data_IF_841801967631
#
_entry.id   IF_841801967631
#
_cell.length_a   1.000
_cell.length_b   1.000
_cell.length_c   1.000
_cell.angle_alpha   90.00
_cell.angle_beta   90.00
_cell.angle_gamma   90.00
#
_symmetry.space_group_name_H-M   'P 1'
#
loop_
_entity.id
_entity.type
_entity.pdbx_description
1 polymer ?
#
# COMPACT_ATOMS: atom_id res chain seq x y z
N UNK A 1 -0.92 2.03 2.18
CA UNK A 1 -0.15 2.13 3.16
C UNK A 1 -1.27 1.79 4.31
N UNK A 2 -0.58 1.17 5.58
CA UNK A 2 -1.20 0.58 6.20
C UNK A 2 -0.07 0.46 7.71
N UNK A 3 -1.28 0.04 8.86
CA UNK A 3 -0.14 -0.74 10.02
C UNK A 3 -0.56 -1.78 9.84
N UNK A 4 0.33 -2.73 10.88
CA UNK A 4 0.52 -4.19 11.02
C UNK A 4 1.14 -4.04 12.63
N UNK A 5 0.60 -5.31 12.73
CA UNK A 5 1.05 -5.85 14.52
C UNK A 5 1.69 -7.61 14.57
N UNK A 6 2.69 -7.50 14.68
CA UNK A 6 3.48 -8.88 14.48
C UNK A 6 3.43 -9.50 15.70
N UNK A 7 3.19 -10.78 15.33
CA UNK A 7 3.92 -11.71 16.49
C UNK A 7 4.73 -12.77 15.84
N UNK A 8 5.84 -13.27 16.52
CA UNK A 8 6.55 -14.13 16.53
C UNK A 8 7.03 -14.91 17.62
N UNK A 9 7.73 -16.42 17.43
CA UNK A 9 8.32 -17.32 18.37
C UNK A 9 9.65 -16.05 18.81
N UNK A 10 10.14 -14.96 18.19
CA UNK A 10 11.31 -14.47 18.71
C UNK A 10 11.04 -12.98 19.34
N UNK A 11 9.48 -12.48 19.31
CA UNK A 11 9.34 -11.45 19.51
C UNK A 11 7.62 -10.97 18.84
N UNK A 12 7.37 -9.97 19.22
CA UNK A 12 6.17 -9.22 19.61
C UNK A 12 6.29 -7.91 18.65
N UNK A 13 6.16 -6.77 17.99
CA UNK A 13 5.61 -5.55 17.25
C UNK A 13 4.12 -5.13 18.08
N UNK A 14 3.96 -4.08 18.22
CA UNK A 14 2.46 -3.72 18.38
C UNK A 14 2.13 -2.94 17.34
N UNK A 15 1.62 -1.55 17.12
CA UNK A 15 1.54 -0.96 15.97
C UNK A 15 2.76 -0.60 14.78
N UNK A 16 2.54 -0.93 13.80
CA UNK A 16 4.19 -0.40 12.94
C UNK A 16 3.65 -0.42 11.46
N UNK A 17 4.55 1.05 10.82
CA UNK A 17 4.08 0.75 9.26
C UNK A 17 4.44 -0.25 8.70
N UNK A 18 3.47 -0.87 7.85
CA UNK A 18 3.38 -1.17 6.86
C UNK A 18 2.42 -0.90 5.56
N UNK A 19 1.90 -2.02 5.02
CA UNK A 19 1.29 -1.89 3.36
C UNK A 19 2.49 -1.93 2.20
N UNK A 20 1.88 -2.55 1.47
CA UNK A 20 2.92 -2.90 0.25
C UNK A 20 2.86 -1.51 -0.55
N UNK A 21 2.39 -0.66 -0.43
CA UNK A 21 2.42 0.96 -1.15
C UNK A 21 3.61 1.55 -0.09
N UNK A 22 3.51 1.29 0.97
CA UNK A 22 4.93 1.94 1.75
C UNK A 22 6.09 1.59 0.99
N UNK A 23 5.98 0.09 1.23
CA UNK A 23 7.44 -0.62 1.17
C UNK A 23 8.01 -0.17 -0.11
N UNK A 24 7.32 -0.50 -1.62
CA UNK A 24 7.55 -0.59 -2.64
C UNK A 24 8.13 0.99 -2.96
N UNK A 25 7.32 2.06 -2.40
CA UNK A 25 7.76 3.26 -2.12
C UNK A 25 9.27 3.46 -2.00
N UNK A 26 9.61 3.38 -0.73
CA UNK A 26 10.98 2.80 0.08
C UNK A 26 11.89 2.39 -1.22
N UNK A 27 11.56 1.29 -1.98
CA UNK A 27 12.21 -0.03 -2.40
C UNK A 27 12.91 1.15 -3.42
N UNK A 28 11.47 1.58 -4.34
CA UNK A 28 11.98 1.62 -5.54
C UNK A 28 12.47 3.94 -5.60
N UNK A 29 12.45 4.52 -4.02
CA UNK A 29 13.18 5.81 -4.69
C UNK A 29 14.38 5.61 -4.10
N UNK A 30 14.89 4.33 -4.04
CA UNK A 30 16.57 4.34 -4.31
C UNK A 30 17.60 4.10 -5.84
N UNK A 31 15.85 3.88 -6.30
CA UNK A 31 16.73 3.64 -7.73
C UNK A 31 16.27 4.51 -8.55
N UNK A 32 15.37 5.20 -8.44
CA UNK A 32 14.41 6.16 -9.40
C UNK A 32 13.64 6.87 -8.56
N UNK A 33 13.35 8.57 -9.19
CA UNK A 33 12.94 9.64 -9.22
C UNK A 33 11.94 10.02 -10.05
N UNK A 34 11.05 11.06 -9.85
CA UNK A 34 10.08 11.03 -8.50
C UNK A 34 9.41 9.28 -8.72
N UNK A 35 9.26 8.62 -7.57
CA UNK A 35 8.13 7.35 -7.16
C UNK A 35 6.72 8.25 -6.94
N UNK A 36 5.93 8.13 -7.77
CA UNK A 36 4.36 8.74 -8.10
C UNK A 36 3.41 7.93 -6.91
N UNK A 37 3.08 7.71 -5.73
CA UNK A 37 2.30 6.69 -5.22
C UNK A 37 0.24 7.49 -4.89
N UNK A 38 0.12 6.23 -5.31
CA UNK A 38 -1.51 6.23 -4.83
C UNK A 38 -1.67 5.19 -3.76
N UNK A 39 -2.70 5.80 -2.86
CA UNK A 39 -2.81 4.85 -1.59
C UNK A 39 -3.61 5.87 -0.67
N UNK A 40 -4.40 5.07 -0.15
CA UNK A 40 -4.93 5.74 1.09
C UNK A 40 -5.20 5.73 2.79
N UNK A 41 -5.07 6.43 3.38
CA UNK A 41 -4.82 6.38 5.06
C UNK A 41 -5.48 7.16 5.75
N UNK A 42 -5.79 7.21 6.76
CA UNK A 42 -6.58 7.41 7.58
C UNK A 42 -6.23 8.60 8.72
N UNK A 43 -7.16 8.91 9.55
CA UNK A 43 -6.55 10.81 10.61
C UNK A 43 -5.53 9.70 11.58
N UNK A 44 -5.07 8.65 11.65
CA UNK A 44 -3.99 8.37 12.47
C UNK A 44 -2.96 7.82 12.01
N UNK A 45 -2.39 7.95 10.30
CA UNK A 45 -1.20 7.89 9.90
C UNK A 45 -0.38 9.13 10.11
N UNK A 46 0.75 8.71 10.64
CA UNK A 46 1.86 9.87 11.23
C UNK A 46 2.19 10.43 9.81
N UNK A 47 2.19 11.93 9.68
CA UNK A 47 2.62 12.79 9.19
C UNK A 47 4.50 12.89 8.72
N UNK A 48 4.59 12.70 10.09
CA UNK A 48 6.24 12.39 9.76
C UNK A 48 6.63 11.00 8.92
N UNK A 49 5.87 9.97 8.63
CA UNK A 49 6.05 8.85 7.97
C UNK A 49 6.05 9.51 5.96
N UNK A 50 5.08 10.28 6.29
CA UNK A 50 4.87 11.45 4.77
C UNK A 50 5.69 12.06 4.50
N UNK A 51 6.33 12.64 5.68
CA UNK A 51 7.54 13.67 5.65
C UNK A 51 8.53 13.04 4.98
N UNK A 52 8.70 11.77 5.61
CA UNK A 52 9.92 10.82 5.14
C UNK A 52 10.11 10.59 3.59
N UNK A 53 8.76 9.76 3.56
CA UNK A 53 8.40 9.77 1.97
C UNK A 53 8.87 10.82 0.77
N UNK A 54 8.61 11.73 1.17
CA UNK A 54 8.55 13.28 0.39
C UNK A 54 10.06 13.41 0.51
N UNK A 55 10.57 13.29 1.16
CA UNK A 55 12.21 13.21 1.52
C UNK A 55 12.92 12.74 0.28
N UNK A 56 12.41 11.61 0.27
CA UNK A 56 12.76 10.40 -0.82
C UNK A 56 12.81 10.86 -1.89
N UNK A 57 12.34 11.70 -2.39
CA UNK A 57 11.34 11.89 -3.56
C UNK A 57 10.06 11.37 -4.11
N UNK A 58 9.40 10.92 -3.03
CA UNK A 58 8.01 10.23 -3.38
C UNK A 58 6.82 11.18 -3.50
N UNK A 59 6.40 11.22 -4.38
CA UNK A 59 5.15 12.28 -4.84
C UNK A 59 3.96 11.80 -3.44
N UNK A 60 2.93 12.20 -3.25
CA UNK A 60 2.22 11.58 -2.42
C UNK A 60 0.92 12.55 -2.53
N UNK A 61 0.77 13.12 -4.16
CA UNK A 61 -0.52 13.28 -4.69
C UNK A 61 -1.95 12.76 -5.02
N UNK A 62 -1.22 11.63 -5.07
CA UNK A 62 -2.13 10.35 -5.11
C UNK A 62 -3.04 10.07 -3.79
N UNK A 63 -2.19 10.19 -2.43
CA UNK A 63 -2.26 9.61 -1.04
C UNK A 63 -4.20 10.62 -0.38
N UNK A 64 -4.74 10.04 -0.83
CA UNK A 64 -6.10 10.27 0.07
C UNK A 64 -6.12 10.11 1.46
N UNK A 65 -6.35 11.33 2.09
CA UNK A 65 -6.53 11.14 3.62
C UNK A 65 -7.27 11.66 4.42
N UNK A 66 -7.82 10.57 4.85
CA UNK A 66 -9.08 10.51 5.10
C UNK A 66 -9.49 11.18 6.87
N UNK A 67 -10.15 12.02 6.87
CA UNK A 67 -10.52 12.30 8.47
C UNK A 67 -11.22 12.05 9.25
N UNK A 68 -12.39 10.90 8.80
CA UNK A 68 -13.55 10.16 9.53
C UNK A 68 -13.17 8.93 9.44
N UNK A 69 -11.96 8.43 9.17
CA UNK A 69 -11.64 6.81 9.07
C UNK A 69 -10.89 6.49 9.82
N UNK A 70 -9.99 5.67 10.18
CA UNK A 70 -8.67 5.30 10.29
C UNK A 70 -8.13 4.06 9.51
N UNK A 71 -6.90 4.24 9.26
CA UNK A 71 -5.95 3.82 8.25
C UNK A 71 -6.24 1.57 8.53
N UNK A 72 -6.06 1.39 7.27
CA UNK A 72 -5.74 -0.21 7.42
C UNK A 72 -5.40 -0.48 8.52
N UNK A 73 -5.62 -1.97 9.24
CA UNK A 73 -4.61 -2.50 10.23
C UNK A 73 -5.07 -3.59 9.77
N UNK A 74 -4.00 -4.13 9.99
CA UNK A 74 -3.69 -6.07 10.07
C UNK A 74 -2.63 -6.27 10.59
N UNK A 75 -3.15 -7.98 11.76
CA UNK A 75 -2.22 -8.16 12.91
C UNK A 75 -1.97 -9.91 12.44
N UNK A 76 -0.88 -10.47 12.37
CA UNK A 76 -0.76 -11.83 12.41
C UNK A 76 0.17 -12.10 12.92
N UNK A 77 0.34 -13.95 13.36
CA UNK A 77 1.33 -14.35 14.31
C UNK A 77 1.64 -15.37 13.04
N UNK A 78 3.19 -15.50 12.98
CA UNK A 78 3.71 -16.05 12.75
C UNK A 78 4.37 -17.44 13.52
N UNK A 79 3.74 -18.43 12.73
CA UNK A 79 4.31 -19.79 13.31
C UNK A 79 6.24 -19.84 13.28
N UNK A 80 6.81 -21.77 14.06
CA UNK A 80 7.93 -21.76 14.47
C UNK A 80 9.14 -21.76 12.83
N UNK A 81 8.18 -21.65 11.50
CA UNK A 81 9.38 -22.35 10.38
C UNK A 81 8.40 -20.62 9.50
N UNK A 82 8.27 -19.68 10.40
CA UNK A 82 8.53 -18.04 10.00
C UNK A 82 7.25 -18.10 8.41
N UNK A 83 7.08 -19.13 7.97
CA UNK A 83 6.35 -19.20 6.63
C UNK A 83 4.68 -19.15 6.95
N UNK A 84 4.16 -20.23 7.82
CA UNK A 84 2.97 -19.97 7.76
C UNK A 84 2.56 -18.88 8.85
N UNK A 85 1.33 -18.58 8.62
CA UNK A 85 0.78 -17.19 9.62
C UNK A 85 -0.36 -17.82 10.39
N UNK A 86 -1.30 -17.36 11.21
CA UNK A 86 -2.75 -16.96 11.21
C UNK A 86 -2.57 -15.37 11.15
N UNK A 87 -3.70 -15.15 10.44
CA UNK A 87 -4.40 -13.37 10.60
C UNK A 87 -4.77 -13.74 12.16
N UNK A 88 -5.03 -12.60 13.26
CA UNK A 88 -5.36 -12.26 13.95
C UNK A 88 -6.97 -11.24 13.71
N UNK A 89 -6.18 -10.25 13.22
CA UNK A 89 -7.35 -9.19 12.89
C UNK A 89 -7.07 -8.41 11.66
N UNK A 90 -8.29 -8.30 11.10
CA UNK A 90 -8.27 -7.43 9.47
C UNK A 90 -9.25 -6.32 9.80
N UNK A 91 -8.68 -5.17 10.16
CA UNK A 91 -9.43 -3.68 10.27
C UNK A 91 -9.57 -3.02 8.78
N UNK A 92 -10.38 -3.50 7.74
CA UNK A 92 -10.43 -2.48 6.49
C UNK A 92 -9.95 -1.45 7.07
N UNK A 93 -11.16 -0.66 7.50
CA UNK A 93 -11.34 0.80 7.70
C UNK A 93 -11.18 1.20 6.61
N UNK A 94 -10.34 2.47 6.22
CA UNK A 94 -10.20 3.66 4.93
C UNK A 94 -10.47 2.47 3.34
N UNK A 95 -9.75 1.31 3.54
CA UNK A 95 -9.15 0.54 2.74
C UNK A 95 -10.68 -0.03 2.03
N UNK A 96 -11.81 -0.23 2.85
CA UNK A 96 -13.28 -0.49 2.40
C UNK A 96 -13.69 0.48 1.39
N UNK A 97 -13.27 1.43 1.35
CA UNK A 97 -14.03 2.40 0.75
C UNK A 97 -13.06 2.85 -0.68
N UNK A 98 -11.88 2.01 -0.55
CA UNK A 98 -10.40 2.96 -1.32
C UNK A 98 -11.00 2.93 -2.86
N UNK A 99 -11.20 4.23 -3.61
CA UNK A 99 -11.71 4.37 -4.92
C UNK A 99 -10.61 5.46 -5.53
N UNK A 100 -9.53 4.71 -6.04
CA UNK A 100 -8.20 5.18 -6.62
C UNK A 100 -8.42 6.19 -7.53
N UNK A 101 -8.15 7.11 -7.97
CA UNK A 101 -7.85 8.56 -8.63
C UNK A 101 -6.85 8.63 -9.10
N UNK A 102 -6.40 8.69 -10.36
CA UNK A 102 -4.91 8.93 -11.02
C UNK A 102 -4.84 10.39 -11.03
N UNK A 103 -4.03 11.22 -10.22
CA UNK A 103 -3.43 12.66 -10.80
C UNK A 103 -2.87 13.11 -11.72
N UNK A 104 -3.59 13.96 -12.67
CA UNK A 104 -2.74 14.18 -14.27
C UNK A 104 -1.38 14.09 -14.55
N UNK A 105 -0.67 14.68 -13.15
CA UNK A 105 0.49 14.37 -13.08
C UNK A 105 1.39 13.36 -12.71
N UNK A 106 0.42 11.96 -12.80
CA UNK A 106 0.73 10.94 -12.68
C UNK A 106 0.76 10.22 -14.18
N UNK A 107 -0.05 10.26 -14.82
CA UNK A 107 -0.02 10.02 -16.24
C UNK A 107 0.91 9.85 -17.27
N UNK A 108 1.06 8.99 -18.07
CA UNK A 108 2.43 8.61 -18.63
C UNK A 108 3.71 8.46 -18.14
N UNK A 109 3.46 7.52 -16.80
CA UNK A 109 4.27 6.90 -15.56
C UNK A 109 4.88 5.33 -16.88
N UNK A 110 5.76 5.75 -17.17
CA UNK A 110 7.22 4.23 -17.54
C UNK A 110 6.50 2.98 -16.96
N UNK A 111 6.70 3.19 -15.99
CA UNK A 111 6.02 1.49 -14.95
C UNK A 111 5.61 1.92 -14.01
N UNK A 112 4.38 0.73 -14.05
CA UNK A 112 3.37 0.54 -12.90
C UNK A 112 3.56 -0.58 -12.38
N UNK A 113 3.42 -0.59 -10.61
CA UNK A 113 3.25 -1.16 -9.62
C UNK A 113 2.13 -1.59 -9.08
N UNK A 114 1.19 -2.51 -9.45
CA UNK A 114 0.19 -2.75 -8.58
C UNK A 114 -0.07 -3.38 -7.29
N UNK A 115 0.24 -2.50 -5.69
CA UNK A 115 0.15 -3.19 -4.67
C UNK A 115 -1.00 -4.08 -4.76
N UNK A 116 -0.83 -5.14 -3.55
CA UNK A 116 -1.64 -6.32 -3.09
C UNK A 116 -2.93 -5.52 -2.92
N UNK A 117 -3.83 -5.45 -3.68
CA UNK A 117 -5.26 -4.97 -3.38
C UNK A 117 -6.36 -5.84 -4.12
N UNK A 118 -7.89 -5.98 -4.19
CA UNK A 118 -8.57 -6.43 -4.14
C UNK A 118 -8.96 -6.39 -5.97
N UNK A 119 -8.56 -6.67 -6.84
CA UNK A 119 -8.52 -7.19 -8.32
C UNK A 119 -9.47 -6.12 -9.09
N UNK A 120 -10.28 -5.64 -8.38
CA UNK A 120 -11.45 -4.59 -9.18
C UNK A 120 -10.78 -3.10 -9.08
N UNK A 121 -9.68 -3.13 -7.77
CA UNK A 121 -9.58 -2.04 -7.48
C UNK A 121 -8.21 -1.85 -8.29
N UNK A 122 -6.52 -2.89 -8.74
CA UNK A 122 -6.16 -2.92 -10.03
C UNK A 122 -6.49 -2.85 -11.44
N UNK A 123 -7.62 -3.27 -11.31
CA UNK A 123 -8.13 -2.93 -12.91
C UNK A 123 -8.62 -1.47 -13.24
N UNK A 124 -8.91 -0.81 -12.00
CA UNK A 124 -9.81 0.26 -11.90
C UNK A 124 -8.38 1.11 -12.42
N UNK A 125 -7.53 1.12 -11.59
CA UNK A 125 -6.14 2.00 -12.23
C UNK A 125 -5.44 1.55 -13.49
N UNK A 126 -5.49 0.38 -13.98
CA UNK A 126 -5.39 0.54 -15.33
C UNK A 126 -5.76 1.34 -16.27
N UNK A 127 -7.21 1.07 -15.60
CA UNK A 127 -8.52 1.89 -16.81
C UNK A 127 -8.64 3.38 -17.32
N UNK A 128 -7.71 3.64 -15.64
CA UNK A 128 -7.63 4.80 -15.93
C UNK A 128 -6.46 5.96 -16.45
N UNK A 129 -5.53 4.87 -16.99
CA UNK A 129 -4.42 5.43 -17.72
C UNK A 129 -4.41 5.64 -19.40
N UNK A 130 -4.40 7.05 -19.52
CA UNK A 130 -4.52 7.46 -20.84
C UNK A 130 -3.04 6.63 -21.80
N UNK A 131 -2.40 6.11 -21.46
CA UNK A 131 -1.23 5.59 -21.78
C UNK A 131 -0.78 4.33 -21.24
N UNK A 132 -0.67 3.36 -22.08
CA UNK A 132 0.04 2.03 -21.24
C UNK A 132 1.83 2.08 -21.08
N UNK A 133 1.66 1.90 -19.84
CA UNK A 133 3.07 2.03 -19.25
C UNK A 133 3.79 0.73 -19.97
N UNK A 134 5.20 0.85 -19.67
CA UNK A 134 6.08 -0.27 -20.74
C UNK A 134 6.03 -1.63 -20.10
N UNK A 135 5.78 -1.41 -18.46
CA UNK A 135 5.65 -2.84 -17.45
C UNK A 135 4.59 -2.20 -16.66
N UNK A 136 3.81 -3.42 -16.57
CA UNK A 136 2.83 -3.44 -15.06
C UNK A 136 3.04 -4.61 -14.70
N UNK A 137 3.61 -4.28 -14.00
CA UNK A 137 4.05 -5.23 -12.34
C UNK A 137 2.56 -5.73 -11.19
N UNK A 138 2.23 -6.95 -10.84
CA UNK A 138 1.24 -7.12 -9.79
C UNK A 138 1.68 -7.58 -9.40
N UNK A 139 1.57 -7.45 -7.47
CA UNK A 139 1.13 -7.85 -6.43
C UNK A 139 -0.13 -9.02 -5.93
N UNK A 140 -0.12 -9.77 -5.81
CA UNK A 140 -1.53 -10.51 -5.29
C UNK A 140 -1.04 -11.64 -4.04
N UNK A 141 -2.56 -12.15 -3.51
CA UNK A 141 -2.63 -13.24 -2.47
C UNK A 141 -3.29 -14.36 -2.94
N UNK A 142 -3.27 -15.42 -2.30
CA UNK A 142 -4.41 -16.24 -2.18
C UNK A 142 -6.12 -15.85 -1.88
N UNK A 143 -6.15 -15.09 -0.97
CA UNK A 143 -7.41 -13.97 -0.49
C UNK A 143 -7.92 -13.75 -1.91
N UNK A 144 -6.72 -12.94 -2.77
CA UNK A 144 -7.82 -12.45 -3.89
C UNK A 144 -7.83 -13.29 -4.95
N UNK A 145 -7.32 -14.47 -5.06
CA UNK A 145 -7.62 -15.21 -6.06
C UNK A 145 -8.51 -16.65 -5.87
N UNK A 146 -9.64 -16.84 -4.85
CA UNK A 146 -10.24 -17.81 -4.46
C UNK A 146 -11.65 -16.69 -4.59
N UNK A 147 -11.76 -15.72 -4.88
CA UNK A 147 -12.99 -14.84 -4.97
C UNK A 147 -13.60 -15.21 -6.23
#
# INVERSE_FOLDING_TARGET
MAFDAIETPFGKTDRIIGGSATYVAYAASHFVQPVKQISIVGNDFPESEMEELRSRGVHLDGVDVRTDKKSFFWSGKYHNDMNSRDTLVTDLNVLADFDPHIPDGYQGAEFLMLGNLVPSVQSSVIKQLKNRPKLIVMDTMNFWMEI
#
